data_IF_015003118427
#
_entry.id   IF_015003118427
#
_cell.length_a   1.000
_cell.length_b   1.000
_cell.length_c   1.000
_cell.angle_alpha   90.00
_cell.angle_beta   90.00
_cell.angle_gamma   90.00
#
_symmetry.space_group_name_H-M   'P 1'
#
loop_
_entity.id
_entity.type
_entity.pdbx_description
1 polymer ?
#
# COMPACT_ATOMS: atom_id res chain seq x y z
N UNK A 1 -28.30 -58.69 29.12
CA UNK A 1 -27.14 -58.17 27.83
C UNK A 1 -27.67 -56.80 26.90
N UNK A 2 -29.25 -56.45 27.22
CA UNK A 2 -29.29 -55.26 25.82
C UNK A 2 -29.07 -54.02 26.98
N UNK A 3 -29.10 -53.83 27.90
CA UNK A 3 -29.60 -52.67 28.87
C UNK A 3 -27.67 -52.18 28.64
N UNK A 4 -26.51 -53.08 28.68
CA UNK A 4 -25.56 -52.50 28.89
C UNK A 4 -25.01 -52.01 27.37
N UNK A 5 -25.17 -52.40 26.34
CA UNK A 5 -25.10 -52.10 24.91
C UNK A 5 -25.72 -50.38 24.39
N UNK A 6 -26.72 -49.76 25.34
CA UNK A 6 -27.24 -49.00 25.18
C UNK A 6 -26.72 -47.58 25.92
N UNK A 7 -25.99 -48.17 27.12
CA UNK A 7 -25.35 -47.19 27.65
C UNK A 7 -23.36 -46.87 26.80
N UNK A 8 -23.22 -47.90 26.63
CA UNK A 8 -21.86 -48.04 25.96
C UNK A 8 -22.28 -47.03 24.58
N UNK A 9 -22.85 -47.61 23.68
CA UNK A 9 -23.83 -46.61 22.34
C UNK A 9 -23.69 -44.94 22.84
N UNK A 10 -24.57 -44.76 23.63
CA UNK A 10 -24.68 -43.24 23.82
C UNK A 10 -23.36 -42.63 25.06
N UNK A 11 -22.59 -43.19 25.62
CA UNK A 11 -21.10 -42.60 25.75
C UNK A 11 -20.01 -42.27 25.18
N UNK A 12 -20.14 -43.71 23.82
CA UNK A 12 -19.53 -42.86 22.50
C UNK A 12 -19.65 -41.99 21.77
N UNK A 13 -21.54 -41.91 21.61
CA UNK A 13 -21.74 -40.74 20.83
C UNK A 13 -21.71 -39.47 21.54
N UNK A 14 -21.80 -39.26 22.83
CA UNK A 14 -21.60 -37.97 23.57
C UNK A 14 -20.20 -38.04 23.35
N UNK A 15 -19.41 -38.61 23.45
CA UNK A 15 -17.94 -38.24 23.05
C UNK A 15 -17.88 -37.74 21.91
N UNK A 16 -17.84 -38.70 20.69
CA UNK A 16 -18.23 -38.27 19.67
C UNK A 16 -18.80 -36.57 19.02
N UNK A 17 -19.53 -36.45 19.96
CA UNK A 17 -20.48 -34.66 19.54
C UNK A 17 -19.36 -33.44 20.31
N UNK A 18 -18.69 -34.50 21.56
CA UNK A 18 -18.22 -33.46 22.72
C UNK A 18 -16.67 -33.19 21.55
N UNK A 19 -16.16 -33.82 20.82
CA UNK A 19 -15.02 -33.35 20.17
C UNK A 19 -15.38 -32.89 18.56
N UNK A 20 -16.51 -33.03 18.23
CA UNK A 20 -17.00 -32.60 17.49
C UNK A 20 -17.28 -30.81 17.59
N UNK A 21 -17.84 -30.63 18.56
CA UNK A 21 -17.84 -29.12 19.17
C UNK A 21 -16.46 -28.62 19.57
N UNK A 22 -15.36 -29.58 20.18
CA UNK A 22 -14.43 -28.63 20.11
C UNK A 22 -13.48 -28.46 18.69
N UNK A 23 -13.45 -28.88 18.20
CA UNK A 23 -13.21 -28.87 16.56
C UNK A 23 -13.88 -27.91 15.95
N UNK A 24 -15.22 -27.84 16.35
CA UNK A 24 -15.56 -26.61 16.07
C UNK A 24 -15.49 -25.25 16.41
N UNK A 25 -15.13 -25.11 17.20
CA UNK A 25 -14.71 -24.63 18.33
C UNK A 25 -13.15 -24.03 18.32
N UNK A 26 -12.60 -24.93 17.89
CA UNK A 26 -10.93 -24.39 17.51
C UNK A 26 -10.88 -24.21 16.05
N UNK A 27 -11.67 -24.55 15.22
CA UNK A 27 -12.19 -23.63 13.75
C UNK A 27 -12.15 -22.39 14.36
N UNK A 28 -13.17 -21.97 14.83
CA UNK A 28 -13.62 -20.44 14.91
C UNK A 28 -12.48 -19.60 15.44
N UNK A 29 -11.69 -20.29 16.40
CA UNK A 29 -10.68 -19.22 17.10
C UNK A 29 -9.39 -19.26 15.90
N UNK A 30 -9.25 -19.91 14.46
CA UNK A 30 -8.12 -19.56 13.47
C UNK A 30 -8.86 -19.13 12.65
N UNK A 31 -9.98 -18.40 12.28
CA UNK A 31 -10.40 -17.53 11.58
C UNK A 31 -10.45 -16.12 11.71
N UNK A 32 -9.55 -15.46 12.50
CA UNK A 32 -9.19 -14.46 13.24
C UNK A 32 -9.03 -13.14 12.22
N UNK A 33 -9.56 -12.33 11.92
CA UNK A 33 -9.76 -11.59 10.28
C UNK A 33 -7.92 -10.80 10.91
N UNK A 34 -7.70 -9.97 9.53
CA UNK A 34 -6.36 -9.66 9.64
C UNK A 34 -6.23 -8.17 10.37
N UNK A 35 -5.55 -8.47 11.51
CA UNK A 35 -5.42 -6.89 12.49
C UNK A 35 -4.58 -6.21 11.85
N UNK A 36 -4.01 -5.08 12.23
CA UNK A 36 -3.04 -4.24 11.63
C UNK A 36 -1.68 -4.32 12.04
N UNK A 37 -1.28 -5.16 12.99
CA UNK A 37 -0.28 -5.70 13.21
C UNK A 37 0.21 -6.97 11.67
N UNK A 38 -0.59 -7.61 11.96
CA UNK A 38 -0.35 -8.40 10.55
C UNK A 38 0.03 -8.10 9.36
N UNK A 39 -1.16 -6.93 9.17
CA UNK A 39 -0.77 -6.36 8.00
C UNK A 39 0.61 -5.70 8.01
N UNK A 40 1.03 -4.93 8.87
CA UNK A 40 2.40 -4.06 9.13
C UNK A 40 3.45 -5.03 9.02
N UNK A 41 3.17 -6.77 9.23
CA UNK A 41 4.23 -7.34 8.79
C UNK A 41 4.58 -7.73 8.16
N UNK A 42 3.35 -7.78 6.84
CA UNK A 42 3.37 -8.17 5.61
C UNK A 42 4.07 -6.57 4.72
N UNK A 43 3.78 -5.81 5.03
CA UNK A 43 4.02 -4.00 4.27
C UNK A 43 5.39 -4.53 4.68
N UNK A 44 5.98 -4.39 6.26
CA UNK A 44 7.36 -4.41 6.34
C UNK A 44 8.65 -5.52 5.88
N UNK A 45 7.79 -6.62 5.37
CA UNK A 45 8.46 -7.53 4.65
C UNK A 45 9.17 -7.22 2.74
N UNK A 46 7.99 -6.58 2.42
CA UNK A 46 8.05 -6.00 1.54
C UNK A 46 8.48 -4.07 0.87
N UNK A 47 8.64 -3.31 1.76
CA UNK A 47 9.16 -2.55 1.93
C UNK A 47 10.32 -2.12 2.84
N UNK A 48 11.07 -3.11 3.75
CA UNK A 48 12.13 -3.09 4.16
C UNK A 48 13.17 -1.97 3.22
N UNK A 49 13.65 -1.25 3.29
CA UNK A 49 14.77 -0.55 2.80
C UNK A 49 15.88 -0.89 2.65
N UNK A 50 15.90 -1.52 1.47
CA UNK A 50 17.12 -2.04 0.60
C UNK A 50 18.17 -0.72 0.89
N UNK A 51 19.23 -1.28 0.92
CA UNK A 51 20.74 0.06 0.95
C UNK A 51 21.16 0.64 0.11
N UNK A 52 20.47 1.51 -0.49
CA UNK A 52 20.26 2.27 -1.52
C UNK A 52 21.48 3.23 -1.65
N UNK A 53 22.36 2.59 -2.65
CA UNK A 53 23.83 3.54 -3.24
C UNK A 53 22.82 4.00 -4.35
N UNK A 54 23.09 5.29 -4.16
CA UNK A 54 22.69 6.19 -5.24
C UNK A 54 23.75 6.99 -5.50
N UNK A 55 24.28 6.77 -7.04
CA UNK A 55 25.53 8.08 -7.15
C UNK A 55 24.81 9.10 -7.07
N UNK A 56 25.21 10.17 -6.15
CA UNK A 56 24.83 11.57 -6.04
C UNK A 56 25.16 12.06 -7.42
N UNK A 57 24.94 12.75 -8.17
CA UNK A 57 25.29 13.52 -9.39
C UNK A 57 25.57 14.90 -9.66
N UNK A 58 26.60 15.28 -10.04
CA UNK A 58 27.07 16.65 -9.57
C UNK A 58 26.06 17.41 -10.39
N UNK A 59 24.86 17.72 -10.87
CA UNK A 59 24.45 18.63 -11.98
C UNK A 59 23.06 18.40 -11.60
N UNK A 60 22.37 17.07 -10.78
CA UNK A 60 21.31 17.48 -10.60
C UNK A 60 20.90 16.50 -8.38
N UNK A 61 20.38 17.53 -8.03
CA UNK A 61 20.20 17.60 -6.68
C UNK A 61 18.68 17.24 -6.38
N UNK A 62 18.10 16.18 -5.61
CA UNK A 62 17.31 15.86 -5.47
C UNK A 62 16.97 16.19 -3.53
N UNK A 63 16.31 17.29 -3.48
CA UNK A 63 15.52 17.29 -2.08
C UNK A 63 14.43 16.91 -1.72
N UNK A 64 14.18 16.30 -0.16
CA UNK A 64 13.19 16.16 0.54
C UNK A 64 13.12 16.64 1.74
N UNK A 65 12.20 17.00 2.86
CA UNK A 65 12.02 17.22 3.87
C UNK A 65 12.34 15.88 4.87
N UNK A 66 12.82 16.23 5.94
CA UNK A 66 13.44 14.71 6.51
C UNK A 66 12.21 14.42 7.49
N UNK A 67 11.99 13.09 7.30
CA UNK A 67 10.19 12.65 7.86
C UNK A 67 11.23 12.69 9.22
N UNK A 68 10.48 12.87 10.20
CA UNK A 68 10.44 13.16 11.54
C UNK A 68 10.36 11.75 12.09
N UNK A 69 9.86 10.80 11.48
CA UNK A 69 9.68 9.08 11.80
C UNK A 69 9.69 8.55 10.31
N UNK A 70 10.81 7.33 11.02
CA UNK A 70 10.47 6.01 10.18
C UNK A 70 9.67 4.57 10.61
N UNK A 71 9.95 4.28 9.39
CA UNK A 71 9.03 2.95 9.33
C UNK A 71 7.69 3.29 9.12
N UNK A 72 7.17 1.75 8.55
CA UNK A 72 5.74 1.84 8.00
C UNK A 72 5.03 2.05 9.58
N UNK A 73 3.66 2.04 9.29
CA UNK A 73 2.77 2.32 10.14
C UNK A 73 1.53 1.84 9.80
N UNK A 74 0.53 0.95 10.26
CA UNK A 74 -0.39 0.79 10.44
C UNK A 74 -1.36 0.56 11.51
N UNK A 75 -2.59 1.33 11.24
CA UNK A 75 -3.66 1.38 12.45
C UNK A 75 -4.58 1.11 11.83
N UNK A 76 -5.78 0.54 13.39
CA UNK A 76 -7.00 0.02 12.81
C UNK A 76 -8.17 0.90 13.30
N UNK A 77 -8.70 1.38 12.19
CA UNK A 77 -9.87 2.50 11.93
C UNK A 77 -11.09 2.20 12.89
N UNK A 78 -11.06 1.21 11.98
CA UNK A 78 -12.80 0.37 11.83
C UNK A 78 -12.32 -1.01 13.06
N UNK A 79 -13.23 -1.68 13.25
CA UNK A 79 -13.41 -3.37 13.53
C UNK A 79 -14.33 -3.44 14.74
N UNK A 80 -15.59 -4.53 13.77
CA UNK A 80 -16.46 -4.89 14.39
C UNK A 80 -17.06 -6.02 13.62
N UNK A 81 -17.67 -7.01 14.57
CA UNK A 81 -18.45 -7.77 13.84
C UNK A 81 -19.46 -8.61 14.88
N UNK A 82 -21.35 -8.11 13.85
CA UNK A 82 -22.28 -8.15 14.95
C UNK A 82 -22.56 -9.65 14.03
N UNK A 83 -22.43 -10.85 14.78
CA UNK A 83 -23.03 -12.32 14.39
C UNK A 83 -24.89 -12.19 15.00
N UNK A 84 -25.67 -12.00 14.44
CA UNK A 84 -27.05 -12.08 14.78
C UNK A 84 -27.61 -13.63 14.17
N UNK A 85 -28.76 -13.86 14.30
CA UNK A 85 -28.96 -15.43 14.14
C UNK A 85 -29.62 -15.48 12.68
N UNK A 86 -30.07 -14.24 11.98
CA UNK A 86 -30.22 -14.22 10.24
C UNK A 86 -29.49 -12.82 9.63
N UNK A 87 -28.66 -12.63 10.24
CA UNK A 87 -28.01 -11.05 10.01
C UNK A 87 -26.60 -11.25 10.66
N UNK A 88 -25.06 -11.30 9.22
CA UNK A 88 -23.69 -11.31 10.34
C UNK A 88 -23.48 -10.05 8.96
N UNK A 89 -23.01 -9.00 9.97
CA UNK A 89 -22.02 -8.14 9.51
C UNK A 89 -20.81 -7.53 9.99
N UNK A 90 -19.83 -7.54 9.38
CA UNK A 90 -18.17 -7.17 9.47
C UNK A 90 -17.98 -6.10 9.13
N UNK A 91 -16.41 -5.54 9.70
CA UNK A 91 -15.65 -4.70 9.07
C UNK A 91 -14.77 -4.41 9.66
N UNK A 92 -13.69 -4.44 8.96
CA UNK A 92 -12.19 -4.34 9.28
C UNK A 92 -11.76 -3.21 8.27
N UNK A 93 -11.52 -1.78 8.73
CA UNK A 93 -10.34 -0.98 8.12
C UNK A 93 -9.37 -0.92 8.56
N UNK A 94 -8.31 -0.62 7.82
CA UNK A 94 -6.45 -0.43 8.64
C UNK A 94 -5.65 0.70 7.78
N UNK A 95 -5.57 1.70 8.17
CA UNK A 95 -5.29 2.36 7.18
C UNK A 95 -3.24 2.24 7.15
N UNK A 96 -2.94 2.32 6.18
CA UNK A 96 -1.61 2.23 6.55
C UNK A 96 -0.63 2.77 5.47
N UNK A 97 0.63 3.93 6.24
CA UNK A 97 1.68 4.50 5.75
C UNK A 97 2.69 3.91 6.32
N UNK A 98 3.46 4.06 4.63
CA UNK A 98 4.17 3.56 4.19
C UNK A 98 5.54 4.34 4.68
N UNK A 99 6.52 3.55 5.21
CA UNK A 99 8.27 4.21 5.56
C UNK A 99 8.28 5.37 4.59
N UNK A 100 8.18 7.02 4.93
CA UNK A 100 8.58 7.74 4.17
C UNK A 100 10.03 7.69 3.70
N UNK A 101 11.39 7.10 4.66
CA UNK A 101 12.13 7.01 4.21
C UNK A 101 12.60 5.80 3.17
N UNK A 102 11.22 5.19 3.00
CA UNK A 102 11.52 3.85 1.93
C UNK A 102 11.12 4.69 0.58
N UNK A 103 9.89 5.29 0.81
CA UNK A 103 9.03 6.43 -0.19
C UNK A 103 9.98 7.39 -0.72
N UNK A 104 10.82 8.28 0.13
CA UNK A 104 12.01 9.11 -0.63
C UNK A 104 13.10 8.73 -1.38
N UNK A 105 13.77 7.43 -0.93
CA UNK A 105 14.85 6.78 -1.73
C UNK A 105 14.06 5.93 -3.21
N UNK A 106 13.07 5.77 -2.61
CA UNK A 106 12.56 5.02 -4.12
C UNK A 106 12.42 6.14 -5.32
N UNK A 107 11.53 7.40 -4.71
CA UNK A 107 11.28 8.54 -5.68
C UNK A 107 12.72 8.75 -6.11
N UNK A 108 13.46 9.24 -4.95
CA UNK A 108 14.72 9.71 -5.85
C UNK A 108 15.54 8.58 -6.86
N UNK A 109 15.63 7.16 -6.84
CA UNK A 109 16.17 6.73 -7.48
C UNK A 109 15.02 6.04 -9.24
N UNK A 110 14.30 6.83 -9.17
CA UNK A 110 13.27 6.68 -10.04
C UNK A 110 13.60 8.11 -10.84
N UNK A 111 13.84 8.84 -10.37
CA UNK A 111 13.91 10.69 -10.54
C UNK A 111 15.43 10.08 -11.66
N UNK A 112 16.28 9.85 -10.36
CA UNK A 112 17.90 9.59 -11.36
C UNK A 112 17.46 8.67 -12.36
N UNK A 113 17.36 7.66 -12.38
CA UNK A 113 16.78 6.90 -13.68
C UNK A 113 16.23 7.51 -14.77
N UNK A 114 15.05 7.93 -14.38
CA UNK A 114 14.46 8.38 -15.93
C UNK A 114 14.99 9.55 -16.24
N UNK A 115 15.97 10.65 -15.24
CA UNK A 115 16.87 11.78 -15.99
C UNK A 115 17.92 11.18 -16.60
N UNK A 116 18.33 10.49 -16.56
CA UNK A 116 19.31 9.56 -17.34
C UNK A 116 18.05 8.51 -18.94
N UNK A 117 18.00 7.78 -18.27
CA UNK A 117 16.93 7.56 -19.41
C UNK A 117 16.43 8.71 -20.89
N UNK A 118 16.11 10.11 -20.09
CA UNK A 118 15.38 10.85 -21.19
C UNK A 118 16.24 11.98 -21.33
N UNK A 119 18.12 11.72 -21.20
CA UNK A 119 19.01 12.13 -21.88
C UNK A 119 18.80 13.46 -20.66
N UNK A 120 18.38 13.82 -19.73
CA UNK A 120 18.01 15.34 -19.25
C UNK A 120 19.18 15.86 -19.42
N UNK A 121 20.20 15.06 -18.22
CA UNK A 121 21.75 15.85 -18.82
C UNK A 121 22.39 16.68 -19.96
N UNK A 122 21.96 15.90 -20.96
CA UNK A 122 22.45 16.43 -22.12
C UNK A 122 21.67 17.43 -23.02
N UNK A 123 20.17 17.83 -22.42
CA UNK A 123 19.11 18.82 -23.24
C UNK A 123 19.77 19.86 -22.29
N UNK A 124 20.48 20.13 -21.23
CA UNK A 124 20.14 21.09 -20.26
C UNK A 124 22.01 21.30 -20.01
N UNK A 125 22.41 20.44 -20.58
CA UNK A 125 24.09 21.33 -20.42
C UNK A 125 24.61 21.33 -19.22
N UNK A 126 25.43 22.29 -19.12
CA UNK A 126 25.90 22.21 -17.53
C UNK A 126 25.48 22.60 -16.77
N UNK A 127 24.05 23.05 -16.83
CA UNK A 127 23.08 23.44 -16.00
C UNK A 127 23.01 22.67 -14.51
N UNK A 128 22.88 22.99 -13.31
CA UNK A 128 22.66 22.37 -12.21
C UNK A 128 20.56 22.38 -12.14
N UNK A 129 20.46 21.58 -11.53
CA UNK A 129 19.04 21.08 -11.19
C UNK A 129 18.82 20.79 -9.99
N UNK A 130 17.85 21.50 -9.82
CA UNK A 130 17.17 21.15 -7.54
C UNK A 130 15.87 20.38 -8.21
N UNK A 131 15.48 19.63 -7.23
CA UNK A 131 14.18 19.01 -7.41
C UNK A 131 13.70 18.97 -5.95
N UNK A 132 12.90 19.68 -5.49
CA UNK A 132 12.54 19.55 -4.00
C UNK A 132 10.98 19.18 -4.35
N UNK A 133 10.96 17.66 -3.89
CA UNK A 133 9.79 17.05 -3.83
C UNK A 133 9.08 17.46 -2.22
N UNK A 134 7.35 18.14 -2.67
CA UNK A 134 6.58 18.91 -1.28
C UNK A 134 5.75 17.39 -0.80
N UNK A 135 5.28 17.29 -1.71
CA UNK A 135 4.12 16.15 -1.42
C UNK A 135 4.52 14.77 -1.85
N UNK A 136 4.08 13.38 -1.34
CA UNK A 136 4.34 11.98 -1.72
C UNK A 136 3.79 11.30 -1.57
N UNK A 137 2.88 10.14 -2.21
CA UNK A 137 2.09 9.03 -2.34
C UNK A 137 2.72 8.25 -1.37
N UNK A 138 1.74 7.71 -0.06
CA UNK A 138 3.02 6.82 0.79
C UNK A 138 1.54 6.33 1.44
N UNK A 139 0.25 6.21 1.33
CA UNK A 139 -0.86 6.21 2.44
C UNK A 139 -1.77 4.99 1.56
N UNK A 140 -2.13 4.01 2.10
CA UNK A 140 -3.39 3.65 1.64
C UNK A 140 -4.34 2.62 2.57
N UNK A 141 -5.51 2.50 2.23
CA UNK A 141 -7.08 1.89 3.15
C UNK A 141 -6.22 0.28 2.62
N UNK A 142 -6.58 -0.87 3.52
CA UNK A 142 -7.00 -1.80 3.48
C UNK A 142 -8.19 -1.82 4.33
N UNK A 143 -9.11 -2.38 3.30
CA UNK A 143 -10.77 -2.90 3.77
C UNK A 143 -11.05 -4.05 3.54
N UNK A 144 -11.80 -4.72 4.64
CA UNK A 144 -12.42 -6.17 4.70
C UNK A 144 -13.60 -5.79 5.26
N UNK A 145 -14.91 -5.58 4.49
CA UNK A 145 -16.22 -5.80 5.25
C UNK A 145 -17.31 -6.59 4.14
N UNK A 146 -18.15 -6.80 5.02
CA UNK A 146 -19.24 -7.31 4.00
C UNK A 146 -20.17 -7.65 5.30
N UNK A 147 -21.42 -8.35 4.78
CA UNK A 147 -22.72 -8.57 5.54
C UNK A 147 -23.05 -10.04 4.73
N UNK A 148 -23.74 -10.63 5.35
CA UNK A 148 -24.68 -12.03 5.23
C UNK A 148 -26.17 -12.29 5.72
N UNK A 149 -26.88 -12.18 4.77
CA UNK A 149 -28.19 -12.43 5.22
C UNK A 149 -28.89 -13.67 4.98
N UNK A 150 -29.18 -14.96 6.06
CA UNK A 150 -29.05 -15.57 6.41
C UNK A 150 -31.01 -16.28 6.24
N UNK A 151 -31.39 -16.73 4.94
CA UNK A 151 -32.65 -17.14 5.13
C UNK A 151 -32.64 -18.52 5.27
N UNK A 152 -34.27 -18.84 5.37
CA UNK A 152 -34.75 -20.62 6.12
C UNK A 152 -34.48 -21.56 4.97
N UNK A 153 -34.50 -21.13 3.79
CA UNK A 153 -33.64 -22.12 2.20
C UNK A 153 -32.57 -21.55 1.64
N UNK A 154 -31.91 -20.72 2.02
CA UNK A 154 -31.06 -19.31 1.57
C UNK A 154 -30.32 -18.65 2.31
N UNK A 155 -29.11 -17.80 1.72
CA UNK A 155 -28.00 -16.68 2.32
C UNK A 155 -27.77 -15.97 0.50
N UNK A 156 -27.76 -15.08 1.74
CA UNK A 156 -27.24 -13.79 0.40
C UNK A 156 -25.70 -13.41 0.96
N UNK A 157 -25.18 -13.31 0.48
CA UNK A 157 -23.34 -12.54 1.06
C UNK A 157 -23.04 -11.51 0.30
N UNK A 158 -22.37 -10.57 0.37
CA UNK A 158 -21.99 -9.20 0.56
C UNK A 158 -20.72 -9.17 0.81
N UNK A 159 -19.74 -8.97 0.03
CA UNK A 159 -18.21 -8.70 0.48
C UNK A 159 -17.60 -8.02 -0.21
N UNK A 160 -16.75 -7.44 0.10
CA UNK A 160 -15.56 -6.25 -0.03
C UNK A 160 -14.32 -6.51 0.94
N UNK A 161 -13.01 -7.14 -0.10
CA UNK A 161 -12.06 -7.13 0.14
C UNK A 161 -11.10 -6.21 -1.06
N UNK A 162 -10.29 -5.45 0.04
CA UNK A 162 -9.48 -4.36 -1.43
C UNK A 162 -8.68 -3.79 -0.59
N UNK A 163 -7.47 -3.34 -1.47
CA UNK A 163 -6.39 -2.38 -1.12
C UNK A 163 -7.18 -0.51 -2.40
N UNK A 164 -7.09 0.39 -1.20
CA UNK A 164 -7.38 1.65 -1.43
C UNK A 164 -6.46 3.28 -1.59
N UNK A 165 -5.75 3.19 -2.44
CA UNK A 165 -4.97 3.90 -2.64
C UNK A 165 -5.39 5.84 -1.87
N UNK A 166 -4.47 6.66 -0.99
CA UNK A 166 -4.87 7.32 -0.74
C UNK A 166 -4.75 8.36 -1.98
N UNK A 167 -5.50 9.37 -2.79
CA UNK A 167 -4.65 10.36 -3.84
C UNK A 167 -4.08 11.19 -3.37
N UNK A 168 -2.92 11.44 -3.10
CA UNK A 168 -1.79 12.56 -3.08
C UNK A 168 -1.10 12.44 -4.14
N UNK A 169 -1.31 13.42 -5.13
CA UNK A 169 -0.10 13.56 -6.17
C UNK A 169 1.28 13.84 -5.86
N UNK A 170 1.96 13.42 -6.85
CA UNK A 170 3.65 13.57 -6.47
C UNK A 170 3.20 15.62 -6.78
N UNK A 171 3.83 16.60 -5.88
CA UNK A 171 4.19 17.99 -6.23
C UNK A 171 5.47 17.76 -6.01
N UNK A 172 6.27 18.65 -7.15
CA UNK A 172 7.56 19.10 -6.94
C UNK A 172 7.53 20.25 -7.58
N UNK A 173 9.06 20.80 -6.42
CA UNK A 173 8.85 22.70 -6.86
C UNK A 173 10.72 22.27 -7.90
N UNK A 174 11.12 22.84 -8.88
CA UNK A 174 12.61 22.88 -9.73
C UNK A 174 12.73 23.80 -9.98
N UNK A 175 14.41 24.23 -9.53
CA UNK A 175 15.11 25.44 -10.20
C UNK A 175 16.18 24.64 -11.42
N UNK A 176 16.50 25.49 -12.40
CA UNK A 176 17.15 25.09 -13.44
C UNK A 176 18.53 26.47 -12.86
N UNK A 177 19.73 26.43 -12.73
CA UNK A 177 20.82 27.33 -12.65
C UNK A 177 22.01 27.23 -13.55
N UNK A 178 22.64 28.45 -14.02
CA UNK A 178 24.20 28.40 -15.01
C UNK A 178 24.77 29.13 -13.76
N UNK A 179 25.54 28.38 -13.15
CA UNK A 179 26.81 28.77 -12.35
C UNK A 179 26.29 29.56 -11.02
N UNK A 180 25.62 30.96 -11.38
CA UNK A 180 24.77 31.17 -10.39
C UNK A 180 23.78 32.14 -10.46
N UNK A 181 23.45 31.92 -11.24
CA UNK A 181 21.82 32.47 -11.35
C UNK A 181 20.66 31.66 -12.10
N UNK A 182 19.63 31.73 -11.58
CA UNK A 182 18.61 30.76 -11.93
C UNK A 182 17.90 31.34 -12.76
N UNK A 183 17.97 30.16 -14.32
CA UNK A 183 17.31 30.77 -15.45
C UNK A 183 15.80 30.08 -15.53
N UNK A 184 15.34 29.24 -14.40
CA UNK A 184 14.19 28.69 -15.05
C UNK A 184 13.72 27.73 -13.38
N UNK A 185 12.69 28.26 -12.98
CA UNK A 185 11.90 27.69 -12.03
C UNK A 185 10.33 27.45 -11.72
N UNK A 186 9.78 26.39 -11.04
CA UNK A 186 8.34 26.54 -11.47
C UNK A 186 7.80 24.95 -10.50
N UNK A 187 6.71 24.47 -10.40
CA UNK A 187 6.11 23.53 -9.51
C UNK A 187 5.58 22.51 -10.85
N UNK A 188 5.56 21.42 -10.29
CA UNK A 188 4.74 20.51 -11.26
C UNK A 188 4.27 19.32 -10.01
N UNK A 189 3.39 19.10 -10.86
CA UNK A 189 2.11 18.54 -9.96
C UNK A 189 2.00 17.23 -10.99
N UNK A 190 2.69 15.96 -10.76
CA UNK A 190 2.22 14.65 -11.25
C UNK A 190 0.86 14.16 -10.57
N UNK A 191 -0.21 13.91 -10.96
CA UNK A 191 -1.34 12.95 -11.10
C UNK A 191 -0.91 12.02 -10.40
N UNK A 192 -1.50 11.35 -9.26
CA UNK A 192 -1.68 9.64 -8.92
C UNK A 192 -2.64 9.03 -9.67
N UNK A 193 -2.47 8.26 -10.34
CA UNK A 193 -3.45 7.14 -11.03
C UNK A 193 -3.83 5.96 -10.63
N UNK A 194 -2.96 5.84 -8.95
CA UNK A 194 -3.78 4.47 -8.33
C UNK A 194 -4.88 4.32 -8.36
N UNK A 195 -5.31 2.46 -8.46
CA UNK A 195 -7.02 2.40 -8.40
C UNK A 195 -7.04 1.84 -7.87
N UNK A 196 -8.03 1.83 -6.95
CA UNK A 196 -8.31 0.39 -5.65
C UNK A 196 -8.58 -0.96 -6.44
N UNK A 197 -7.77 -1.24 -5.20
CA UNK A 197 -7.53 -3.37 -5.76
C UNK A 197 -8.26 -3.32 -5.13
N UNK A 198 -9.55 -4.20 -5.97
CA UNK A 198 -10.46 -5.04 -5.19
C UNK A 198 -10.32 -6.66 -4.99
N UNK A 199 -9.93 -7.36 -4.33
CA UNK A 199 -9.29 -8.81 -4.32
C UNK A 199 -10.16 -9.71 -3.20
N UNK A 200 -11.02 -10.28 -3.76
CA UNK A 200 -12.26 -11.52 -3.08
C UNK A 200 -11.48 -12.60 -2.72
N UNK A 201 -10.37 -13.24 -3.43
CA UNK A 201 -9.79 -14.48 -3.99
C UNK A 201 -8.33 -14.71 -3.23
N UNK A 202 -7.48 -13.91 -3.44
CA UNK A 202 -6.28 -13.89 -2.95
C UNK A 202 -6.28 -13.91 -1.47
N UNK A 203 -5.27 -13.98 -0.47
CA UNK A 203 -4.99 -13.77 0.50
C UNK A 203 -4.58 -12.48 0.77
N UNK A 204 -4.52 -11.91 2.26
CA UNK A 204 -4.38 -10.21 1.83
C UNK A 204 -3.25 -10.19 1.69
N UNK A 205 -2.16 -11.25 2.77
CA UNK A 205 -0.33 -11.03 1.64
C UNK A 205 0.04 -11.10 0.32
N UNK A 206 -1.15 -11.80 -0.41
CA UNK A 206 -0.70 -11.81 -1.71
C UNK A 206 -1.22 -10.60 -2.55
N UNK A 207 -2.50 -10.18 -2.09
CA UNK A 207 -3.32 -8.22 -2.39
C UNK A 207 -2.31 -7.67 -1.84
N UNK A 208 -2.26 -7.69 -0.55
CA UNK A 208 -0.82 -6.68 -0.22
C UNK A 208 0.56 -6.49 -1.41
N UNK A 209 0.84 -7.76 -1.18
CA UNK A 209 2.24 -7.76 -2.20
C UNK A 209 2.42 -6.89 -3.76
N UNK A 210 0.72 -7.51 -4.18
CA UNK A 210 0.52 -6.46 -5.36
C UNK A 210 0.24 -5.52 -5.53
N UNK A 211 -0.63 -5.31 -4.34
CA UNK A 211 -0.58 -3.82 -4.05
C UNK A 211 1.10 -2.79 -4.49
N UNK A 212 1.35 -3.62 -3.51
CA UNK A 212 3.15 -2.56 -3.20
C UNK A 212 3.92 -2.92 -4.53
N UNK A 213 3.48 -3.76 -5.29
CA UNK A 213 4.35 -3.82 -6.66
C UNK A 213 3.98 -2.91 -7.70
N UNK A 214 2.56 -2.52 -7.48
CA UNK A 214 1.81 -2.09 -8.38
C UNK A 214 2.15 -0.05 -7.60
N UNK A 215 2.61 0.05 -6.48
CA UNK A 215 2.81 1.18 -6.18
C UNK A 215 3.96 1.40 -6.69
N UNK A 216 4.59 0.70 -6.74
CA UNK A 216 6.31 0.76 -7.27
C UNK A 216 6.15 1.53 -8.75
N UNK A 217 5.57 0.41 -9.35
CA UNK A 217 5.56 1.01 -11.03
C UNK A 217 4.90 1.95 -10.82
N UNK A 218 3.86 2.41 -10.23
CA UNK A 218 3.38 4.39 -10.13
C UNK A 218 4.43 4.89 -9.88
N UNK A 219 5.48 5.09 -8.91
CA UNK A 219 6.30 5.68 -8.87
C UNK A 219 7.25 5.68 -10.08
N UNK A 220 7.39 5.02 -10.56
CA UNK A 220 8.42 4.62 -11.81
C UNK A 220 7.88 5.83 -12.72
N UNK A 221 6.65 5.77 -13.06
CA UNK A 221 5.67 6.59 -14.08
C UNK A 221 5.85 8.01 -13.74
N UNK A 222 5.38 8.27 -12.45
CA UNK A 222 5.25 10.05 -12.25
C UNK A 222 6.77 10.46 -12.10
N UNK A 223 7.98 9.73 -11.75
CA UNK A 223 9.09 10.08 -11.29
C UNK A 223 9.75 10.30 -13.13
N UNK A 224 8.99 9.50 -13.95
CA UNK A 224 9.16 9.93 -15.77
C UNK A 224 8.70 11.36 -16.03
N UNK A 225 7.40 11.08 -15.54
CA UNK A 225 6.61 12.04 -15.92
C UNK A 225 7.05 13.94 -15.33
N UNK A 226 7.41 13.93 -14.46
CA UNK A 226 7.77 15.10 -13.35
C UNK A 226 9.30 15.14 -14.31
N UNK A 227 10.00 14.44 -14.90
CA UNK A 227 11.26 14.55 -15.64
C UNK A 227 10.85 15.37 -16.80
N UNK A 228 10.09 14.27 -17.72
CA UNK A 228 9.63 15.15 -19.20
C UNK A 228 9.16 16.48 -18.97
N UNK A 229 8.00 16.94 -17.51
CA UNK A 229 8.06 17.95 -17.85
C UNK A 229 8.87 19.26 -17.38
N UNK A 230 9.83 18.77 -16.30
CA UNK A 230 10.86 19.49 -16.31
C UNK A 230 11.60 19.70 -17.97
N UNK A 231 12.06 19.41 -18.23
CA UNK A 231 12.41 19.19 -19.80
C UNK A 231 11.70 20.04 -20.23
N UNK A 232 10.24 20.01 -20.26
CA UNK A 232 9.46 20.89 -21.21
C UNK A 232 9.70 22.07 -21.22
N UNK A 233 9.37 22.43 -19.58
CA UNK A 233 9.48 23.59 -19.23
C UNK A 233 11.12 24.33 -19.62
N UNK A 234 11.59 23.60 -19.09
CA UNK A 234 13.24 24.13 -19.94
C UNK A 234 13.43 24.62 -20.84
N UNK A 235 12.73 23.81 -22.29
CA UNK A 235 12.52 24.56 -23.45
C UNK A 235 11.71 25.68 -24.01
N UNK A 236 10.76 26.02 -23.37
CA UNK A 236 10.07 27.46 -23.10
C UNK A 236 10.16 28.07 -22.47
N UNK A 237 11.49 28.27 -21.77
CA UNK A 237 12.16 28.99 -21.24
C UNK A 237 13.04 30.49 -22.13
N UNK A 238 12.73 31.77 -22.49
CA UNK A 238 13.27 32.18 -23.53
C UNK A 238 14.35 32.31 -23.17
N UNK A 239 15.67 31.92 -24.10
CA UNK A 239 17.63 32.65 -23.82
C UNK A 239 17.50 33.57 -24.08
#
# INVERSE_FOLDING_TARGET
MLQLNLIVSKTLTIRLMKNLIYLLLLSILTTSCIGSKKLLMIVNEKTSPEEVVTEEQDWLTINMENPEQSGNQCNQLNYYFIPALLYWEWNSTIACDIDPVFVRNYFEKAIYKAADSLGMRDILGNRKVTINLTDLPGKFLYENKGTTMIFIFAYSVSTLEGISPSRINLVAEYSIQNETETTDEGQITVQNLEMPLPDIWNSTKKLTGKYLDKYKVEIERMSTELVEEIITASKKAPK
#
